data_IF_040838207005
#
_entry.id   IF_040838207005
#
_cell.length_a   1.000
_cell.length_b   1.000
_cell.length_c   1.000
_cell.angle_alpha   90.00
_cell.angle_beta   90.00
_cell.angle_gamma   90.00
#
_symmetry.space_group_name_H-M   'P 1'
#
loop_
_entity.id
_entity.type
_entity.pdbx_description
1 polymer ?
#
# COMPACT_ATOMS: atom_id res chain seq x y z
N UNK A 1 5.69 8.43 8.85
CA UNK A 1 5.58 9.55 7.91
C UNK A 1 3.74 9.87 7.82
N UNK A 2 2.53 8.68 8.08
CA UNK A 2 1.41 8.68 8.68
C UNK A 2 1.35 9.88 9.30
N UNK A 3 1.99 9.92 10.56
CA UNK A 3 1.22 10.54 11.78
C UNK A 3 2.01 11.81 11.61
N UNK A 4 2.96 12.32 10.61
CA UNK A 4 3.38 13.68 10.46
C UNK A 4 1.44 13.83 9.73
N UNK A 5 1.34 13.32 8.44
CA UNK A 5 0.35 13.38 7.23
C UNK A 5 -0.98 13.97 7.97
N UNK A 6 -1.39 13.20 9.24
CA UNK A 6 -2.43 13.42 10.41
C UNK A 6 -2.61 14.19 10.69
N UNK A 7 -4.25 15.15 10.71
CA UNK A 7 -4.14 16.36 10.78
C UNK A 7 -4.64 16.24 12.36
N UNK A 8 -5.01 15.26 12.62
CA UNK A 8 -5.31 14.68 14.37
C UNK A 8 -4.32 14.79 15.13
N UNK A 9 -3.19 13.93 14.67
CA UNK A 9 -2.05 13.37 15.34
C UNK A 9 -0.96 14.31 15.32
N UNK A 10 -1.19 14.97 14.14
CA UNK A 10 0.05 16.08 13.68
C UNK A 10 -0.65 17.44 14.16
N UNK A 11 -0.19 17.85 15.60
CA UNK A 11 -0.23 19.10 16.46
C UNK A 11 0.40 20.04 16.65
N UNK A 12 1.71 20.19 15.51
CA UNK A 12 2.63 20.78 15.42
C UNK A 12 2.10 22.44 14.73
N UNK A 13 2.79 23.34 15.11
CA UNK A 13 2.26 24.67 14.85
C UNK A 13 3.65 25.27 14.02
N UNK A 14 4.41 24.49 13.26
CA UNK A 14 5.92 24.95 13.01
C UNK A 14 5.68 24.48 11.48
N UNK A 15 6.90 24.57 10.35
CA UNK A 15 6.88 24.23 9.26
C UNK A 15 6.52 22.74 8.85
N UNK A 16 6.46 22.18 9.52
CA UNK A 16 5.93 20.64 9.66
C UNK A 16 4.40 20.30 10.01
N UNK A 17 3.50 21.28 10.21
CA UNK A 17 2.08 21.18 11.66
C UNK A 17 1.17 22.21 10.55
N UNK A 18 -0.08 21.49 11.15
CA UNK A 18 -1.21 22.95 10.26
C UNK A 18 -1.90 21.77 8.94
N UNK A 19 -1.68 22.47 7.81
CA UNK A 19 -2.03 22.39 6.79
C UNK A 19 -1.28 21.36 6.18
N UNK A 20 -2.35 20.62 5.16
CA UNK A 20 -1.46 19.38 4.66
C UNK A 20 -0.42 19.86 3.53
N UNK A 21 -0.05 20.61 3.26
CA UNK A 21 1.71 21.36 2.24
C UNK A 21 2.61 20.88 3.53
N UNK A 22 2.74 21.38 4.95
CA UNK A 22 3.16 21.73 5.94
C UNK A 22 3.02 20.10 6.60
N UNK A 23 2.12 19.82 6.69
CA UNK A 23 2.34 18.35 7.14
C UNK A 23 3.14 17.45 6.27
N UNK A 24 2.78 17.48 4.99
CA UNK A 24 3.56 16.77 3.39
C UNK A 24 5.33 17.18 3.94
N UNK A 25 5.33 18.23 4.31
CA UNK A 25 7.33 18.89 3.88
C UNK A 25 7.95 18.04 4.40
N UNK A 26 7.16 17.12 5.73
CA UNK A 26 8.87 16.08 6.07
C UNK A 26 9.13 15.27 4.52
N UNK A 27 7.91 14.37 4.29
CA UNK A 27 7.90 13.51 3.08
C UNK A 27 8.75 14.35 1.72
N UNK A 28 8.80 15.39 1.54
CA UNK A 28 9.33 15.51 0.46
C UNK A 28 10.38 16.32 0.96
N UNK A 29 11.36 16.78 2.22
CA UNK A 29 12.21 16.52 2.63
C UNK A 29 13.05 15.31 2.57
N UNK A 30 12.54 14.20 2.97
CA UNK A 30 13.13 13.31 2.67
C UNK A 30 13.33 12.92 1.28
N UNK A 31 12.05 13.05 0.48
CA UNK A 31 12.38 12.97 -1.30
C UNK A 31 13.70 12.94 -1.55
N UNK A 32 14.02 14.55 -1.00
CA UNK A 32 14.94 15.49 -1.56
C UNK A 32 16.30 15.15 -0.94
N UNK A 33 16.43 14.46 0.02
CA UNK A 33 17.55 14.18 0.91
C UNK A 33 18.11 12.74 0.51
N UNK A 34 17.03 11.82 -0.23
CA UNK A 34 17.54 10.88 -0.62
C UNK A 34 18.41 11.00 -2.52
N UNK A 35 17.74 11.52 -3.16
CA UNK A 35 18.16 12.10 -4.76
C UNK A 35 18.91 12.91 -4.60
N UNK A 36 19.60 13.78 -3.26
CA UNK A 36 21.06 14.39 -3.19
C UNK A 36 22.16 13.45 -2.96
N UNK A 37 21.37 12.00 -1.75
CA UNK A 37 22.39 11.51 -1.28
C UNK A 37 22.76 10.23 -2.52
N UNK A 38 21.44 9.74 -3.01
CA UNK A 38 22.28 8.71 -3.87
C UNK A 38 21.79 8.82 -5.21
N UNK A 39 21.46 9.77 -5.46
CA UNK A 39 21.74 9.73 -7.14
C UNK A 39 20.24 9.28 -7.79
N UNK A 40 20.18 9.95 -9.23
CA UNK A 40 18.70 9.66 -9.92
C UNK A 40 18.62 8.04 -10.23
N UNK A 41 19.77 7.50 -9.93
CA UNK A 41 20.10 6.01 -10.33
C UNK A 41 18.77 5.13 -9.61
N UNK A 42 19.10 5.77 -8.43
CA UNK A 42 18.14 5.04 -6.67
C UNK A 42 17.20 4.60 -6.85
N UNK A 43 16.41 3.96 -6.82
CA UNK A 43 15.12 3.53 -7.16
C UNK A 43 14.05 3.75 -5.79
N UNK A 44 13.45 4.84 -5.96
CA UNK A 44 12.31 5.77 -4.73
C UNK A 44 11.52 5.46 -5.10
N UNK A 45 10.40 4.91 -3.86
CA UNK A 45 9.19 4.64 -3.80
C UNK A 45 8.53 5.29 -2.38
N UNK A 46 7.31 5.91 -3.00
CA UNK A 46 6.85 6.62 -1.44
C UNK A 46 5.35 5.60 -1.67
N UNK A 47 4.86 4.79 0.06
CA UNK A 47 4.09 4.39 0.28
C UNK A 47 3.01 5.29 1.34
N UNK A 48 1.73 4.72 0.44
CA UNK A 48 0.76 6.05 1.26
C UNK A 48 -0.40 4.88 1.71
N UNK A 49 -1.39 5.44 2.78
CA UNK A 49 -2.64 4.90 3.56
C UNK A 49 -3.62 5.55 3.69
N UNK A 50 -4.30 5.85 2.77
CA UNK A 50 -5.73 6.57 2.80
C UNK A 50 -6.12 6.14 3.97
N UNK A 51 -7.30 7.31 4.72
CA UNK A 51 -7.69 6.63 5.88
C UNK A 51 -7.70 6.33 7.00
N UNK A 52 -6.16 6.47 7.23
CA UNK A 52 -5.40 5.66 9.15
C UNK A 52 -5.30 7.31 9.92
N UNK A 53 -5.42 6.98 10.84
CA UNK A 53 -4.81 8.49 11.53
C UNK A 53 -5.66 9.24 11.44
N UNK A 54 -6.72 9.36 11.55
CA UNK A 54 -7.97 10.68 10.76
C UNK A 54 -7.43 11.05 9.51
N UNK A 55 -6.91 10.85 9.15
CA UNK A 55 -6.21 11.41 7.45
C UNK A 55 -7.65 10.92 6.77
N UNK A 56 -7.47 12.18 5.82
CA UNK A 56 -8.48 12.46 4.63
C UNK A 56 -8.18 11.80 3.27
N UNK A 57 -9.32 11.18 3.03
CA UNK A 57 -8.93 10.50 1.40
C UNK A 57 -8.55 11.62 0.58
N UNK A 58 -9.06 12.76 0.48
CA UNK A 58 -9.18 13.98 -0.73
C UNK A 58 -7.60 14.33 0.28
N UNK A 59 -7.42 14.61 0.98
CA UNK A 59 -6.09 15.39 1.21
C UNK A 59 -4.82 13.94 0.71
N UNK A 60 -4.91 12.66 1.05
CA UNK A 60 -4.22 11.88 0.73
C UNK A 60 -4.29 11.18 -0.95
N UNK A 61 -4.96 12.10 -1.99
CA UNK A 61 -5.30 11.82 -3.00
C UNK A 61 -4.46 12.65 -3.56
N UNK A 62 -5.01 14.34 -3.19
CA UNK A 62 -4.23 15.17 -3.66
C UNK A 62 -2.61 15.06 -3.55
N UNK A 63 -1.78 14.62 -2.59
CA UNK A 63 -1.00 14.18 -2.24
C UNK A 63 -0.53 13.34 -3.28
N UNK A 64 -1.06 12.03 -3.80
CA UNK A 64 -0.88 11.26 -4.59
C UNK A 64 -0.53 11.53 -6.08
N UNK A 65 -1.45 12.51 -5.98
CA UNK A 65 -1.58 12.72 -7.73
C UNK A 65 -0.52 14.11 -8.20
N UNK A 66 0.06 14.70 -6.63
CA UNK A 66 1.26 15.59 -6.88
C UNK A 66 2.75 14.75 -6.86
N UNK A 67 3.00 13.85 -6.22
CA UNK A 67 3.97 12.37 -6.22
C UNK A 67 3.83 11.63 -7.40
N UNK A 68 2.73 10.89 -8.24
CA UNK A 68 2.13 10.72 -9.39
C UNK A 68 3.05 11.74 -10.23
N UNK A 69 3.27 12.40 -10.54
CA UNK A 69 3.77 13.63 -11.42
C UNK A 69 5.03 14.05 -11.13
N UNK A 70 6.09 13.66 -9.46
CA UNK A 70 7.11 13.96 -9.34
C UNK A 70 8.30 13.17 -9.63
N UNK A 71 9.14 13.67 -10.34
CA UNK A 71 9.99 12.98 -11.35
C UNK A 71 11.24 12.65 -10.52
N UNK A 72 11.21 13.14 -9.29
CA UNK A 72 12.40 12.57 -8.11
C UNK A 72 11.99 10.96 -7.38
N UNK A 73 10.98 10.47 -8.24
CA UNK A 73 10.25 9.30 -7.67
C UNK A 73 9.98 8.01 -8.71
N UNK A 74 9.93 7.27 -8.44
CA UNK A 74 9.81 5.56 -9.08
C UNK A 74 8.53 5.13 -9.08
N UNK A 75 8.16 5.20 -8.37
CA UNK A 75 6.42 4.59 -8.16
C UNK A 75 5.59 5.54 -6.46
N UNK A 76 4.53 5.07 -6.65
CA UNK A 76 3.51 4.85 -5.26
C UNK A 76 2.98 3.85 -5.32
N UNK A 77 2.90 3.72 -3.99
CA UNK A 77 2.35 2.48 -3.33
C UNK A 77 1.08 2.57 -2.24
N UNK A 78 0.02 2.27 -2.85
CA UNK A 78 -1.35 2.64 -2.18
C UNK A 78 -1.66 1.35 -1.07
N UNK A 79 -1.19 1.63 0.12
CA UNK A 79 -2.02 0.84 1.36
C UNK A 79 -3.29 1.07 1.85
N UNK A 80 -4.46 0.18 0.55
CA UNK A 80 -5.64 0.28 1.19
C UNK A 80 -6.37 -0.94 1.63
N UNK A 81 -5.63 -1.91 2.35
CA UNK A 81 -6.35 -2.52 3.35
C UNK A 81 -7.13 -3.74 2.66
N UNK A 82 -8.37 -3.32 1.84
CA UNK A 82 -8.68 -3.87 0.46
C UNK A 82 -9.05 -3.16 -0.32
N UNK A 83 -8.72 -3.10 -1.23
CA UNK A 83 -8.78 -2.07 -2.98
C UNK A 83 -10.08 -2.14 -3.57
N UNK A 84 -10.73 -3.27 -3.29
CA UNK A 84 -12.09 -3.31 -3.63
C UNK A 84 -13.38 -2.56 -2.79
N UNK A 85 -12.51 -2.09 -1.23
CA UNK A 85 -13.58 -1.62 -0.66
C UNK A 85 -14.41 -0.25 -1.32
N UNK A 86 -15.60 -0.13 -0.94
CA UNK A 86 -16.08 1.52 -1.54
C UNK A 86 -14.77 2.36 -0.71
N UNK A 87 -15.33 3.54 -1.13
CA UNK A 87 -14.32 4.98 -0.59
C UNK A 87 -15.55 5.29 0.40
N UNK A 88 -14.85 5.59 1.54
CA UNK A 88 -15.46 6.29 2.89
C UNK A 88 -16.07 7.51 2.36
N UNK A 89 -15.17 8.91 1.79
CA UNK A 89 -15.51 9.79 2.16
C UNK A 89 -17.50 9.89 1.15
N UNK A 90 -17.76 10.93 1.22
CA UNK A 90 -18.60 11.67 0.64
C UNK A 90 -18.63 12.06 -0.53
N UNK A 91 -17.25 12.65 -0.86
CA UNK A 91 -16.61 13.19 -1.83
C UNK A 91 -16.25 12.03 -2.41
N UNK A 92 -16.62 11.28 -2.74
CA UNK A 92 -16.45 9.71 -3.68
C UNK A 92 -17.39 8.45 -3.48
N UNK A 93 -18.31 9.20 -3.00
CA UNK A 93 -19.43 7.76 -2.30
C UNK A 93 -19.86 7.43 -4.31
N UNK A 94 -19.82 5.88 -3.80
CA UNK A 94 -20.16 5.05 -5.10
C UNK A 94 -18.93 4.60 -5.59
N UNK A 95 -17.51 5.24 -5.62
CA UNK A 95 -16.75 4.47 -5.90
C UNK A 95 -16.04 3.52 -5.35
N UNK A 96 -15.18 2.82 -6.09
CA UNK A 96 -14.04 1.57 -4.91
C UNK A 96 -12.83 3.31 -4.59
N UNK A 97 -12.48 2.45 -3.52
CA UNK A 97 -11.17 2.96 -3.01
C UNK A 97 -10.22 3.31 -4.17
N UNK A 98 -10.46 1.95 -4.90
CA UNK A 98 -9.02 1.97 -6.02
C UNK A 98 -9.66 2.88 -6.77
N UNK A 99 -10.13 3.34 -7.43
CA UNK A 99 -10.49 4.15 -8.40
C UNK A 99 -10.19 5.54 -8.27
N UNK A 100 -10.45 5.99 -6.95
CA UNK A 100 -10.02 7.16 -5.97
C UNK A 100 -8.59 7.28 -6.85
N UNK A 101 -7.63 6.44 -6.89
CA UNK A 101 -6.02 6.84 -7.13
C UNK A 101 -5.80 6.11 -8.29
N UNK A 102 -6.72 5.89 -9.09
CA UNK A 102 -6.07 5.05 -10.65
C UNK A 102 -6.67 5.81 -11.73
N UNK A 103 -7.34 6.92 -11.43
CA UNK A 103 -7.81 7.92 -12.13
C UNK A 103 -7.40 9.13 -12.11
N UNK A 104 -5.88 9.65 -11.22
CA UNK A 104 -5.15 10.27 -10.88
C UNK A 104 -4.12 10.31 -12.40
N UNK A 105 -3.78 11.66 -12.88
CA UNK A 105 -2.75 11.65 -13.52
C UNK A 105 -1.34 11.63 -13.40
N UNK A 106 -0.60 10.53 -14.68
CA UNK A 106 0.57 9.92 -14.24
C UNK A 106 1.13 10.55 -15.08
N UNK A 107 2.78 10.72 -14.26
CA UNK A 107 4.30 11.18 -15.07
C UNK A 107 5.53 10.37 -15.25
N UNK A 108 4.96 8.95 -15.74
CA UNK A 108 6.34 8.03 -15.59
C UNK A 108 6.64 7.41 -14.55
N UNK A 109 5.51 7.94 -12.76
CA UNK A 109 5.36 7.17 -11.85
C UNK A 109 4.61 6.09 -11.99
N UNK A 110 5.31 5.02 -11.78
CA UNK A 110 4.24 3.89 -11.36
C UNK A 110 3.26 3.71 -10.09
N UNK A 111 1.57 3.19 -10.36
CA UNK A 111 0.97 3.18 -9.10
C UNK A 111 0.86 1.87 -8.92
N UNK A 112 0.74 1.65 -7.85
CA UNK A 112 0.65 0.03 -6.98
C UNK A 112 -0.24 -0.06 -6.24
N UNK A 113 -0.69 -0.75 -6.15
CA UNK A 113 -1.62 -1.19 -4.42
C UNK A 113 -1.73 -2.23 -3.52
N UNK A 114 -1.69 -2.14 -2.29
CA UNK A 114 -1.91 -3.35 -1.79
C UNK A 114 -3.31 -3.33 -0.96
N UNK A 115 -4.16 -4.79 -0.45
CA UNK A 115 -4.93 -4.52 0.22
C UNK A 115 -6.01 -5.84 -0.55
N UNK A 116 -5.73 -7.07 0.49
CA UNK A 116 -6.80 -8.70 0.88
C UNK A 116 -6.47 -8.88 -1.05
N UNK A 117 -5.51 -9.18 -1.53
CA UNK A 117 -5.40 -9.78 -2.56
C UNK A 117 -4.78 -11.42 -2.56
N UNK A 118 -5.34 -11.95 -2.45
CA UNK A 118 -5.83 -13.24 -2.01
C UNK A 118 -5.40 -14.27 -3.29
N UNK A 119 -5.86 -14.20 -4.20
CA UNK A 119 -5.84 -14.91 -5.81
C UNK A 119 -5.29 -14.11 -6.73
N UNK A 120 -5.29 -15.15 -7.81
CA UNK A 120 -4.42 -14.54 -9.31
C UNK A 120 -5.37 -13.70 -9.81
N UNK A 121 -6.92 -14.07 -9.50
CA UNK A 121 -8.15 -13.42 -10.64
C UNK A 121 -8.34 -11.68 -9.46
N UNK A 122 -7.95 -11.60 -7.97
CA UNK A 122 -7.80 -10.12 -7.40
C UNK A 122 -6.78 -9.72 -7.72
N UNK A 123 -5.33 -10.15 -8.00
CA UNK A 123 -4.51 -9.54 -8.65
C UNK A 123 -4.56 -8.72 -9.97
N UNK A 124 -5.71 -9.57 -11.35
CA UNK A 124 -5.97 -9.47 -12.26
C UNK A 124 -6.72 -7.96 -12.77
N UNK A 125 -7.89 -8.38 -11.77
CA UNK A 125 -8.85 -7.37 -11.62
C UNK A 125 -8.44 -6.31 -11.08
N UNK A 126 -7.07 -6.14 -9.68
CA UNK A 126 -6.73 -4.93 -9.54
C UNK A 126 -5.90 -4.36 -10.49
N UNK A 127 -4.96 -5.20 -11.02
CA UNK A 127 -4.56 -4.59 -12.82
C UNK A 127 -5.21 -4.02 -13.36
N UNK A 128 -6.51 -4.46 -14.09
CA UNK A 128 -7.21 -4.03 -15.12
C UNK A 128 -8.04 -2.71 -14.47
N UNK A 129 -7.89 -2.36 -13.53
CA UNK A 129 -8.79 -1.47 -12.63
C UNK A 129 -7.75 -0.12 -12.63
N UNK A 130 -6.59 0.04 -13.41
CA UNK A 130 -5.23 0.27 -14.21
C UNK A 130 -3.96 0.85 -13.05
N UNK A 131 -3.98 -0.30 -12.49
CA UNK A 131 -2.38 -0.35 -11.42
C UNK A 131 -1.35 -0.73 -12.23
N UNK A 132 -0.38 -0.26 -12.24
CA UNK A 132 1.19 -0.80 -13.00
C UNK A 132 1.78 -1.46 -12.44
N UNK A 133 1.36 -2.32 -11.34
CA UNK A 133 1.40 -3.16 -10.22
C UNK A 133 0.76 -3.86 -9.11
N UNK A 134 0.92 -4.98 -8.13
CA UNK A 134 0.06 -4.90 -6.95
C UNK A 134 1.19 -5.55 -5.87
N UNK A 135 0.74 -5.23 -4.41
CA UNK A 135 1.57 -5.81 -4.05
C UNK A 135 0.49 -6.84 -2.83
N UNK A 136 1.29 -7.84 -2.61
CA UNK A 136 0.38 -9.28 -1.86
C UNK A 136 1.33 -9.44 -0.25
N UNK A 137 0.52 -9.20 0.37
CA UNK A 137 0.76 -8.98 1.87
C UNK A 137 0.52 -10.63 2.44
N UNK A 138 -0.62 -10.87 2.92
CA UNK A 138 -0.82 -12.32 3.57
C UNK A 138 -0.89 -13.36 2.62
N UNK A 139 -1.11 -12.91 1.60
CA UNK A 139 -0.85 -14.24 0.26
C UNK A 139 0.40 -14.86 0.17
N UNK A 140 1.35 -13.66 0.23
CA UNK A 140 2.84 -14.19 0.33
C UNK A 140 3.20 -14.78 1.63
N UNK A 141 2.25 -14.23 2.48
CA UNK A 141 2.81 -14.95 3.81
C UNK A 141 2.53 -16.13 3.90
N UNK A 142 1.24 -16.59 3.45
CA UNK A 142 1.04 -17.82 3.11
C UNK A 142 1.57 -19.00 1.96
N UNK A 143 1.85 -18.19 0.88
CA UNK A 143 2.58 -18.82 0.32
C UNK A 143 3.84 -18.11 -0.59
N UNK A 144 4.89 -18.44 -0.24
CA UNK A 144 6.26 -17.68 -0.57
C UNK A 144 6.44 -17.32 -2.02
N UNK A 145 6.02 -18.46 -2.87
CA UNK A 145 6.21 -18.05 -4.03
C UNK A 145 4.71 -17.44 -4.87
N UNK A 146 3.93 -16.65 -4.02
CA UNK A 146 3.03 -16.32 -4.29
C UNK A 146 2.01 -15.93 -6.26
N UNK A 147 3.46 -14.74 -6.29
CA UNK A 147 4.06 -14.77 -7.45
C UNK A 147 3.95 -15.50 -8.75
N UNK A 148 4.48 -16.61 -8.53
CA UNK A 148 5.32 -17.39 -9.35
C UNK A 148 4.06 -18.42 -9.62
N UNK A 149 2.69 -18.90 -8.51
CA UNK A 149 1.64 -19.25 -8.67
C UNK A 149 0.69 -18.85 -9.42
N UNK A 150 0.15 -17.77 -8.99
CA UNK A 150 -0.71 -16.77 -9.75
C UNK A 150 -0.63 -16.72 -11.37
N UNK A 151 1.13 -16.53 -11.72
CA UNK A 151 1.25 -16.32 -13.13
C UNK A 151 1.23 -17.61 -13.67
N UNK A 152 1.46 -18.67 -12.79
CA UNK A 152 1.46 -19.84 -13.59
C UNK A 152 -0.19 -20.42 -14.09
N UNK A 153 -0.86 -20.42 -12.90
CA UNK A 153 -2.13 -20.50 -12.78
C UNK A 153 -3.20 -19.39 -12.64
N UNK A 154 -4.32 -18.85 -13.46
CA UNK A 154 -5.06 -17.99 -13.53
C UNK A 154 -6.09 -18.13 -12.20
N UNK A 155 -6.96 -19.67 -11.79
CA UNK A 155 -7.13 -19.86 -10.42
C UNK A 155 -6.84 -19.85 -9.39
N UNK A 156 -5.70 -19.79 -9.49
CA UNK A 156 -5.18 -19.97 -7.91
C UNK A 156 -5.27 -19.07 -7.16
N UNK A 157 -5.85 -19.47 -6.13
CA UNK A 157 -5.66 -18.60 -4.73
C UNK A 157 -5.13 -18.95 -3.36
N UNK A 158 -4.91 -18.03 -2.73
CA UNK A 158 -3.95 -18.74 -1.46
C UNK A 158 -5.06 -19.51 -0.55
N UNK A 159 -4.43 -20.42 0.45
CA UNK A 159 -4.95 -21.14 1.31
C UNK A 159 -6.06 -20.34 2.42
N UNK A 160 -7.43 -21.33 2.82
CA UNK A 160 -8.04 -20.32 3.42
C UNK A 160 -7.29 -20.40 4.94
N UNK A 161 -7.71 -19.31 5.73
CA UNK A 161 -6.96 -19.26 6.92
C UNK A 161 -8.13 -19.59 8.34
N UNK A 162 -7.48 -20.43 9.11
CA UNK A 162 -6.53 -20.24 9.65
C UNK A 162 -5.56 -21.21 8.60
N UNK A 163 -4.00 -21.17 8.50
CA UNK A 163 -3.16 -22.26 8.01
C UNK A 163 -2.20 -23.01 9.34
N UNK A 164 -1.86 -23.94 9.28
CA UNK A 164 -0.74 -24.67 10.40
C UNK A 164 0.62 -23.87 10.86
N UNK A 165 1.10 -23.95 11.71
CA UNK A 165 2.37 -23.38 12.02
C UNK A 165 3.64 -24.03 11.11
N UNK A 166 3.05 -25.54 10.86
CA UNK A 166 4.06 -26.29 10.16
C UNK A 166 4.05 -25.80 8.34
N UNK A 167 3.17 -25.39 7.89
CA UNK A 167 2.71 -24.86 6.65
C UNK A 167 3.64 -23.38 6.59
N UNK A 168 3.54 -22.66 7.65
CA UNK A 168 4.36 -21.60 7.31
C UNK A 168 5.65 -21.75 7.30
N UNK A 169 6.12 -22.74 8.21
CA UNK A 169 7.60 -23.05 8.60
C UNK A 169 8.48 -24.18 7.10
N UNK A 170 7.12 -24.80 6.47
CA UNK A 170 7.50 -24.71 4.97
C UNK A 170 7.67 -23.78 4.25
N UNK A 171 7.09 -22.38 4.50
CA UNK A 171 7.40 -21.52 3.34
C UNK A 171 8.09 -20.94 3.86
N UNK A 172 9.22 -21.13 4.57
CA UNK A 172 10.63 -20.73 5.08
C UNK A 172 10.30 -19.36 5.89
N UNK A 173 9.30 -19.39 6.87
CA UNK A 173 8.91 -18.53 7.64
C UNK A 173 10.00 -18.72 9.11
N UNK A 174 10.68 -17.88 10.08
CA UNK A 174 11.43 -18.15 11.14
C UNK A 174 10.02 -18.19 12.05
N UNK A 175 10.94 -19.10 13.07
CA UNK A 175 9.98 -19.45 14.50
C UNK A 175 9.10 -18.20 14.84
N UNK A 176 10.06 -17.11 15.03
CA UNK A 176 9.61 -15.63 15.81
C UNK A 176 8.79 -15.42 15.18
N UNK A 177 8.11 -15.14 13.60
CA UNK A 177 7.53 -14.56 12.76
C UNK A 177 6.05 -15.60 13.19
N UNK A 178 6.62 -16.92 12.95
CA UNK A 178 5.23 -17.63 12.87
C UNK A 178 4.95 -17.59 14.26
N UNK A 179 5.11 -17.29 15.54
CA UNK A 179 5.00 -17.02 16.81
C UNK A 179 3.95 -15.39 16.43
N UNK A 180 4.86 -14.83 16.10
CA UNK A 180 3.66 -13.09 15.81
C UNK A 180 2.75 -13.00 14.80
N UNK A 181 2.76 -14.37 13.95
CA UNK A 181 1.41 -14.68 13.17
C UNK A 181 0.31 -15.29 13.83
N UNK A 182 0.70 -15.96 14.71
CA UNK A 182 -0.27 -16.36 15.43
C UNK A 182 -0.72 -16.05 16.79
N UNK A 183 -0.48 -14.69 16.46
CA UNK A 183 -1.19 -13.76 17.82
C UNK A 183 -1.61 -12.87 17.04
N UNK A 184 -2.25 -13.23 15.36
CA UNK A 184 -3.23 -12.52 14.62
C UNK A 184 -4.46 -13.60 14.47
N UNK A 185 -5.61 -12.80 15.38
CA UNK A 185 -6.26 -13.60 15.48
C UNK A 185 -6.95 -14.10 13.89
N UNK A 186 -6.99 -15.39 14.12
CA UNK A 186 -7.92 -16.82 13.04
C UNK A 186 -6.83 -16.39 11.99
N UNK A 187 -5.54 -15.94 11.99
CA UNK A 187 -4.16 -16.49 11.18
C UNK A 187 -3.78 -18.05 11.10
N UNK A 188 -3.31 -18.33 11.91
CA UNK A 188 -2.52 -19.56 12.40
C UNK A 188 -3.61 -20.44 13.45
N UNK A 189 -3.80 -21.57 12.92
CA UNK A 189 -4.31 -22.96 13.86
C UNK A 189 -3.75 -22.70 15.58
N UNK A 190 -5.03 -22.57 16.21
CA UNK A 190 -4.18 -22.65 18.05
C UNK A 190 -3.93 -24.24 18.26
#
# INVERSE_FOLDING_TARGET
LAQFLSPTLNRRDDAYGGTPEKRAKVLYDIIEGINVSCGRSFSLGVRLSPARFGQRTEEIRDLAGQLLTDDRIDYVDMSLWDVFKPASDEAFAGESLLKVFTDLPRKGVALGAAGKLYSASDCQRAMDSGLDFVLVGRGAIVHADFPKLAMANPDFAMLDLPVSREHLADQGLGAKFIDYMASWKGFVVA
#
